data_IF_362961234309
#
_entry.id   IF_362961234309
#
_cell.length_a   1.000
_cell.length_b   1.000
_cell.length_c   1.000
_cell.angle_alpha   90.00
_cell.angle_beta   90.00
_cell.angle_gamma   90.00
#
_symmetry.space_group_name_H-M   'P 1'
#
loop_
_entity.id
_entity.type
_entity.pdbx_description
1 polymer ?
#
# COMPACT_ATOMS: atom_id res chain seq x y z
N UNK A 1 3.77 -5.69 4.44
CA UNK A 1 5.30 -5.20 4.44
C UNK A 1 5.21 -4.43 2.81
N UNK A 2 5.30 -2.97 2.50
CA UNK A 2 5.83 -2.08 1.05
C UNK A 2 6.78 -2.51 0.55
N UNK A 3 7.08 -2.93 -0.74
CA UNK A 3 8.49 -3.31 -1.56
C UNK A 3 8.69 -2.08 -1.91
N UNK A 4 10.37 -2.23 -2.35
CA UNK A 4 10.72 -1.06 -2.98
C UNK A 4 9.83 -0.80 -4.87
N UNK A 5 9.32 -1.62 -5.16
CA UNK A 5 8.88 -1.65 -6.65
C UNK A 5 7.55 -0.59 -6.38
N UNK A 6 6.67 -1.12 -4.96
CA UNK A 6 5.58 -0.34 -4.97
C UNK A 6 5.61 1.25 -4.88
N UNK A 7 6.64 1.45 -3.96
CA UNK A 7 7.16 2.83 -3.31
C UNK A 7 7.52 3.61 -5.18
N UNK A 8 8.61 2.86 -6.03
CA UNK A 8 9.20 3.47 -7.57
C UNK A 8 7.37 3.57 -8.19
N UNK A 9 6.44 2.44 -7.80
CA UNK A 9 5.26 2.82 -9.02
C UNK A 9 4.31 3.74 -8.26
N UNK A 10 4.69 4.42 -6.82
CA UNK A 10 3.53 5.18 -6.69
C UNK A 10 4.02 6.59 -7.01
N UNK A 11 5.65 6.77 -6.96
CA UNK A 11 6.49 7.75 -7.55
C UNK A 11 5.96 8.08 -9.13
N UNK A 12 5.75 6.86 -10.13
CA UNK A 12 5.79 7.21 -11.02
C UNK A 12 4.49 7.91 -11.71
N UNK A 13 3.39 6.88 -10.58
CA UNK A 13 1.96 7.26 -10.46
C UNK A 13 1.56 8.96 -10.24
N UNK A 14 2.60 8.88 -9.32
CA UNK A 14 2.39 10.98 -9.15
C UNK A 14 2.78 11.67 -10.14
N UNK A 15 3.79 11.29 -11.02
CA UNK A 15 4.64 12.03 -12.08
C UNK A 15 3.92 12.09 -13.08
N UNK A 16 3.20 10.90 -13.43
CA UNK A 16 2.02 11.06 -14.38
C UNK A 16 1.08 11.78 -14.18
N UNK A 17 0.83 11.74 -12.79
CA UNK A 17 -0.84 12.47 -12.32
C UNK A 17 -0.32 13.83 -12.36
N UNK A 18 0.56 14.51 -12.02
CA UNK A 18 1.01 15.99 -12.03
C UNK A 18 1.30 16.45 -13.73
N UNK A 19 1.82 15.58 -14.31
CA UNK A 19 2.56 15.68 -15.43
C UNK A 19 2.04 16.97 -16.25
N UNK A 20 0.39 17.53 -16.57
CA UNK A 20 0.00 18.57 -17.47
C UNK A 20 -0.63 19.50 -16.22
N UNK A 21 -0.14 19.52 -14.70
CA UNK A 21 -0.89 20.23 -13.91
C UNK A 21 0.47 21.17 -13.25
N UNK A 22 0.04 22.01 -13.23
CA UNK A 22 1.06 23.99 -12.70
C UNK A 22 2.43 23.28 -11.97
N UNK A 23 2.05 22.43 -11.18
CA UNK A 23 3.36 21.69 -10.55
C UNK A 23 3.84 20.30 -10.64
N UNK A 24 4.88 20.01 -11.26
CA UNK A 24 4.83 18.76 -11.89
C UNK A 24 6.11 18.48 -11.06
N UNK A 25 6.22 17.12 -11.20
CA UNK A 25 7.43 16.46 -10.38
C UNK A 25 8.27 16.17 -11.41
N UNK A 26 9.68 17.38 -11.72
CA UNK A 26 10.73 17.72 -12.59
C UNK A 26 11.78 17.44 -11.55
N UNK A 27 13.29 17.47 -11.81
CA UNK A 27 13.26 15.86 -13.05
C UNK A 27 12.52 14.76 -11.56
N UNK A 28 11.83 14.03 -12.93
CA UNK A 28 11.21 12.79 -12.24
C UNK A 28 12.64 11.55 -12.01
N UNK A 29 11.67 10.49 -11.49
CA UNK A 29 12.79 9.30 -11.70
C UNK A 29 13.53 9.59 -10.71
N UNK A 30 14.82 8.24 -10.20
CA UNK A 30 15.13 7.21 -8.83
C UNK A 30 16.51 8.17 -9.15
N UNK A 31 16.71 8.67 -8.14
CA UNK A 31 18.24 9.31 -8.25
C UNK A 31 18.80 8.55 -7.02
N UNK A 32 18.54 7.64 -6.17
CA UNK A 32 19.20 6.70 -4.99
C UNK A 32 18.05 5.46 -4.92
N UNK A 33 18.20 4.19 -5.80
CA UNK A 33 17.50 2.91 -5.45
C UNK A 33 17.65 2.12 -4.02
N UNK A 34 19.06 2.34 -4.00
CA UNK A 34 19.21 1.67 -2.19
C UNK A 34 18.91 3.02 -1.05
N UNK A 35 18.24 4.06 -1.39
CA UNK A 35 17.40 4.45 -0.50
C UNK A 35 15.99 4.29 -0.38
N UNK A 36 15.26 3.65 -1.53
CA UNK A 36 14.17 2.89 -1.55
C UNK A 36 14.36 2.36 -0.87
N UNK A 37 15.02 0.64 -0.79
CA UNK A 37 15.18 -0.07 -0.70
C UNK A 37 15.63 -0.05 0.97
N UNK A 38 16.50 0.73 1.22
CA UNK A 38 16.27 1.13 2.75
C UNK A 38 15.12 2.07 3.32
N UNK A 39 14.21 2.39 2.52
CA UNK A 39 12.85 2.75 3.13
C UNK A 39 11.73 1.66 3.02
N UNK A 40 11.98 0.96 2.55
CA UNK A 40 11.12 -0.53 2.24
C UNK A 40 11.58 -0.81 3.56
N UNK A 41 12.74 -1.58 3.79
CA UNK A 41 12.83 -2.19 4.72
C UNK A 41 13.13 -2.01 5.99
N UNK A 42 13.21 -0.32 5.85
CA UNK A 42 13.07 -0.24 7.79
C UNK A 42 11.68 -0.74 8.47
N UNK A 43 10.46 -0.45 8.20
CA UNK A 43 9.41 -1.28 9.03
C UNK A 43 9.28 -2.12 9.36
N UNK A 44 10.25 -3.17 9.01
CA UNK A 44 10.54 -3.97 9.59
C UNK A 44 11.92 -4.90 10.35
N UNK A 45 12.29 -3.83 10.40
CA UNK A 45 14.26 -3.93 10.63
C UNK A 45 13.82 -3.92 12.36
N UNK A 46 13.21 -2.54 12.79
CA UNK A 46 13.25 -2.36 14.13
C UNK A 46 12.32 -3.37 14.87
N UNK A 47 12.68 -3.79 16.10
CA UNK A 47 11.58 -4.90 16.94
C UNK A 47 10.58 -3.54 17.64
N UNK A 48 10.87 -2.43 17.61
CA UNK A 48 10.35 -1.43 18.63
C UNK A 48 9.27 -1.43 17.73
N UNK A 49 9.60 -0.96 16.49
CA UNK A 49 8.31 -0.44 15.32
C UNK A 49 7.07 -1.87 15.50
N UNK A 50 6.31 -1.94 16.78
CA UNK A 50 4.93 -2.91 16.95
C UNK A 50 4.05 -2.52 16.51
N UNK A 51 3.64 -1.60 15.90
CA UNK A 51 2.92 -1.01 14.99
C UNK A 51 2.38 -0.13 13.92
N UNK A 52 1.23 -0.51 12.98
CA UNK A 52 1.17 -0.30 11.90
C UNK A 52 1.10 1.09 11.98
N UNK A 53 1.35 2.07 12.54
CA UNK A 53 1.67 3.69 13.10
C UNK A 53 2.73 3.47 12.69
N UNK A 54 3.87 3.13 13.64
CA UNK A 54 5.47 3.20 14.00
C UNK A 54 5.93 2.63 12.49
N UNK A 55 5.77 1.80 11.70
CA UNK A 55 5.95 0.95 10.31
C UNK A 55 5.79 2.12 9.30
N UNK A 56 4.29 2.57 9.23
CA UNK A 56 4.17 3.73 8.64
C UNK A 56 5.36 5.10 8.76
N UNK A 57 4.96 5.61 9.91
CA UNK A 57 6.10 6.06 10.22
C UNK A 57 7.43 6.52 10.11
N UNK A 58 7.75 5.18 10.50
CA UNK A 58 9.54 4.32 9.80
C UNK A 58 9.51 4.59 8.27
N UNK A 59 8.78 4.43 7.50
CA UNK A 59 8.79 4.67 6.06
C UNK A 59 8.59 5.91 5.70
N UNK A 60 7.60 6.88 6.28
CA UNK A 60 7.50 7.95 5.96
C UNK A 60 9.03 9.00 5.95
N UNK A 61 9.42 8.92 7.36
CA UNK A 61 10.45 9.30 7.80
C UNK A 61 11.90 9.21 6.56
N UNK A 62 11.70 7.63 6.35
CA UNK A 62 12.93 7.35 5.79
C UNK A 62 13.12 7.48 4.52
N UNK A 63 11.75 8.03 3.79
CA UNK A 63 11.37 8.39 2.32
C UNK A 63 11.87 9.79 2.26
N UNK A 64 11.35 10.39 3.22
CA UNK A 64 11.79 11.96 3.22
C UNK A 64 13.35 11.98 3.08
N UNK A 65 14.08 11.70 4.45
CA UNK A 65 14.96 11.90 4.70
C UNK A 65 16.57 11.45 4.04
N UNK A 66 15.66 9.92 2.88
CA UNK A 66 17.32 9.64 1.94
C UNK A 66 17.18 10.02 0.69
N UNK A 67 15.87 11.21 0.21
CA UNK A 67 15.61 11.75 -0.71
C UNK A 67 15.95 11.07 -1.81
N UNK A 68 15.19 9.81 -2.21
CA UNK A 68 15.65 8.52 -3.14
C UNK A 68 15.23 8.98 -4.47
N UNK A 69 14.08 10.67 -4.41
CA UNK A 69 14.12 10.56 -5.71
C UNK A 69 14.50 12.09 -6.14
N UNK A 70 14.90 12.53 -7.61
CA UNK A 70 15.37 13.22 -8.21
C UNK A 70 13.91 14.55 -7.63
N UNK A 71 12.79 14.35 -7.55
CA UNK A 71 12.00 15.80 -7.32
C UNK A 71 10.69 14.61 -6.38
N UNK A 72 10.29 15.15 -5.78
CA UNK A 72 8.55 14.53 -5.42
C UNK A 72 8.85 13.54 -4.35
N UNK A 73 9.93 13.74 -3.40
CA UNK A 73 9.99 12.54 -2.15
C UNK A 73 8.93 13.21 -1.30
N UNK A 74 8.76 14.57 -0.48
CA UNK A 74 7.85 14.84 0.10
C UNK A 74 6.50 14.34 -0.19
N UNK A 75 6.18 14.46 -1.30
CA UNK A 75 4.72 13.44 -2.17
C UNK A 75 4.64 12.52 -2.18
N UNK A 76 5.36 11.73 -2.39
CA UNK A 76 6.01 10.16 -2.55
C UNK A 76 5.93 9.46 -1.18
N UNK A 77 6.55 9.92 -0.22
CA UNK A 77 6.55 9.66 1.48
C UNK A 77 5.10 9.58 1.48
N UNK A 78 4.40 10.47 1.41
CA UNK A 78 2.85 11.09 2.29
C UNK A 78 2.34 10.05 1.19
N UNK A 79 2.00 9.94 0.30
CA UNK A 79 1.00 8.81 -0.74
C UNK A 79 1.98 6.83 -0.47
N UNK A 80 3.19 7.06 -0.36
CA UNK A 80 3.57 5.46 0.24
C UNK A 80 3.32 5.35 1.73
N UNK A 81 3.32 6.39 2.60
CA UNK A 81 2.49 6.07 3.79
C UNK A 81 1.20 6.13 4.30
N UNK A 82 0.21 6.14 2.92
CA UNK A 82 -1.30 6.41 3.34
C UNK A 82 -1.57 5.16 2.32
N UNK A 83 -1.34 4.62 1.12
CA UNK A 83 -0.77 3.59 0.82
C UNK A 83 -0.84 2.19 1.86
N UNK A 84 0.38 1.96 2.36
CA UNK A 84 0.69 1.37 3.79
C UNK A 84 -0.16 1.14 4.99
N UNK A 85 -0.57 2.35 5.58
CA UNK A 85 -1.56 2.15 6.07
C UNK A 85 -2.77 1.88 5.83
N UNK A 86 -3.41 2.25 4.62
CA UNK A 86 -4.77 1.95 4.09
C UNK A 86 -4.33 0.14 3.74
N UNK A 87 -3.08 -0.59 3.45
CA UNK A 87 -3.48 -2.01 3.47
C UNK A 87 -4.05 -2.92 4.52
N UNK A 88 -3.94 -1.80 5.69
CA UNK A 88 -4.14 -2.50 7.19
C UNK A 88 -5.66 -1.56 7.66
N UNK A 89 -6.24 -1.12 6.68
CA UNK A 89 -7.96 -0.72 6.83
C UNK A 89 -7.36 0.81 7.77
N UNK A 90 -6.78 1.49 7.87
CA UNK A 90 -6.15 2.51 8.76
C UNK A 90 -6.67 4.03 7.44
N UNK A 91 -7.17 4.80 7.86
CA UNK A 91 -6.93 6.06 6.95
C UNK A 91 -6.89 7.46 7.52
N UNK A 92 -6.07 7.73 6.83
CA UNK A 92 -5.72 9.34 7.18
C UNK A 92 -7.22 10.27 6.64
N UNK A 93 -7.98 10.07 7.69
CA UNK A 93 -9.11 11.19 7.47
C UNK A 93 -9.60 12.28 8.08
N UNK A 94 -8.99 12.05 9.51
CA UNK A 94 -9.25 12.79 11.01
C UNK A 94 -8.55 14.00 10.81
N UNK A 95 -7.87 15.04 9.53
CA UNK A 95 -7.12 15.73 9.45
C UNK A 95 -7.51 16.61 8.32
N UNK A 96 -7.15 17.88 8.33
CA UNK A 96 -7.12 18.67 6.74
C UNK A 96 -6.48 18.65 5.87
N UNK A 97 -6.02 18.96 4.56
CA UNK A 97 -4.93 19.06 3.73
C UNK A 97 -3.76 20.16 4.00
N UNK A 98 -4.09 20.92 4.95
CA UNK A 98 -3.15 21.99 5.73
C UNK A 98 -2.73 21.21 6.73
N UNK A 99 -3.18 20.68 7.63
CA UNK A 99 -2.69 20.09 8.62
C UNK A 99 -1.47 18.81 8.28
N UNK A 100 -1.72 18.20 7.00
CA UNK A 100 -1.56 17.17 6.89
C UNK A 100 0.12 17.55 5.73
N UNK A 101 -0.45 18.88 5.16
CA UNK A 101 0.86 19.60 4.57
C UNK A 101 2.02 19.73 5.98
N UNK A 102 1.53 20.75 6.87
CA UNK A 102 2.37 21.09 8.11
C UNK A 102 2.78 20.08 8.85
N UNK A 103 2.09 18.66 8.92
CA UNK A 103 2.97 17.65 9.47
C UNK A 103 3.95 17.43 8.19
N UNK A 104 3.95 17.68 6.98
CA UNK A 104 4.93 17.14 6.41
C UNK A 104 6.06 17.70 6.25
N UNK A 105 5.71 18.90 6.13
CA UNK A 105 6.90 19.83 5.95
C UNK A 105 7.41 20.12 7.19
N UNK A 106 6.74 19.94 8.55
CA UNK A 106 7.80 20.03 10.09
C UNK A 106 8.75 18.59 9.70
N UNK A 107 8.12 17.62 9.11
CA UNK A 107 9.03 16.42 9.45
C UNK A 107 10.49 16.79 8.48
N UNK A 108 10.29 17.28 7.23
CA UNK A 108 11.52 17.52 6.13
C UNK A 108 12.14 18.16 6.74
N UNK A 109 11.46 19.35 7.71
CA UNK A 109 12.52 20.28 8.06
C UNK A 109 13.21 19.92 9.31
N UNK A 110 12.79 18.62 9.55
CA UNK A 110 13.07 18.05 11.26
C UNK A 110 12.81 19.30 12.49
N UNK A 111 11.60 19.56 12.66
CA UNK A 111 10.91 21.22 13.20
C UNK A 111 9.76 19.58 14.15
N UNK A 112 9.86 18.63 13.57
CA UNK A 112 8.41 17.84 14.54
C UNK A 112 8.79 17.25 15.76
N UNK A 113 9.76 17.93 16.02
CA UNK A 113 10.53 17.78 17.86
C UNK A 113 11.62 18.02 18.24
N UNK A 114 12.56 18.36 19.47
CA UNK A 114 13.27 18.61 19.75
C UNK A 114 14.64 17.51 19.03
N UNK A 115 14.26 16.32 19.62
CA UNK A 115 15.24 15.54 19.82
C UNK A 115 14.94 14.64 18.49
N UNK A 116 15.74 13.97 17.17
CA UNK A 116 15.98 13.69 16.33
C UNK A 116 15.57 12.14 16.41
N UNK A 117 15.80 11.65 17.09
CA UNK A 117 15.66 9.85 17.55
C UNK A 117 14.05 9.79 18.31
N UNK A 118 13.53 11.02 18.74
CA UNK A 118 12.28 10.52 18.63
C UNK A 118 11.20 11.26 17.40
N UNK A 119 12.17 11.45 16.35
CA UNK A 119 11.21 11.85 15.01
C UNK A 119 9.86 10.77 14.89
N UNK A 120 10.35 9.61 14.79
CA UNK A 120 9.32 7.99 13.90
C UNK A 120 8.25 8.09 14.82
N UNK A 121 8.63 8.11 16.24
CA UNK A 121 7.20 8.58 17.63
C UNK A 121 6.33 9.29 17.76
N UNK A 122 6.80 10.26 17.37
CA UNK A 122 5.66 11.75 17.46
C UNK A 122 5.19 11.93 16.17
N UNK A 123 6.11 10.85 15.03
CA UNK A 123 5.48 10.89 13.72
C UNK A 123 3.94 9.97 13.45
N UNK A 124 4.53 8.65 14.54
CA UNK A 124 3.23 7.69 14.76
C UNK A 124 2.20 8.39 15.31
N UNK A 125 2.33 9.21 16.41
CA UNK A 125 1.45 9.22 17.98
C UNK A 125 0.46 10.60 16.20
N UNK A 126 1.07 11.39 15.36
CA UNK A 126 0.35 12.02 14.96
C UNK A 126 -0.52 11.42 13.31
N UNK A 127 0.59 10.54 12.83
CA UNK A 127 -0.38 9.31 12.54
C UNK A 127 -1.74 8.77 12.76
N UNK A 128 -1.31 8.15 13.95
CA UNK A 128 -2.50 7.77 14.57
C UNK A 128 -4.12 8.83 14.91
N UNK A 129 -3.86 9.94 15.27
CA UNK A 129 -4.52 11.00 15.61
C UNK A 129 -5.61 11.29 14.44
N UNK A 130 -4.72 11.81 13.43
CA UNK A 130 -5.34 11.72 11.79
C UNK A 130 -5.76 10.47 11.16
N UNK A 131 -5.59 9.37 11.83
CA UNK A 131 -6.61 8.11 11.48
C UNK A 131 -7.72 8.00 12.21
N UNK A 132 -8.53 6.98 11.13
CA UNK A 132 -9.98 6.56 11.79
C UNK A 132 -9.14 4.93 11.20
N UNK A 133 -10.00 4.03 11.85
CA UNK A 133 -9.79 2.34 11.58
C UNK A 133 -11.12 2.07 10.80
N UNK A 134 -11.01 1.23 9.69
CA UNK A 134 -12.56 0.92 8.90
C UNK A 134 -11.92 -1.11 8.70
N UNK A 135 -12.88 -1.58 8.32
CA UNK A 135 -13.29 -2.77 8.02
C UNK A 135 -12.15 -2.54 6.62
N UNK A 136 -11.24 -3.03 6.05
CA UNK A 136 -10.78 -3.19 4.83
C UNK A 136 -11.59 -4.34 3.91
N UNK A 137 -12.40 -4.09 3.29
CA UNK A 137 -12.89 -5.05 2.41
C UNK A 137 -11.67 -5.50 1.41
N UNK A 138 -11.68 -6.46 1.06
CA UNK A 138 -11.52 -6.86 -0.46
C UNK A 138 -12.15 -5.99 -1.56
N UNK A 139 -11.92 -6.77 -2.99
CA UNK A 139 -12.42 -6.01 -4.34
C UNK A 139 -12.58 -7.17 -4.85
N UNK A 140 -14.43 -7.35 -5.84
CA UNK A 140 -14.80 -7.98 -6.51
C UNK A 140 -14.07 -8.62 -7.46
N UNK A 141 -14.28 -10.18 -7.17
CA UNK A 141 -13.08 -10.76 -8.56
C UNK A 141 -14.20 -11.49 -9.79
N UNK A 142 -13.36 -11.71 -10.36
CA UNK A 142 -14.33 -12.50 -12.07
C UNK A 142 -13.19 -13.86 -11.24
N UNK A 143 -13.79 -14.76 -11.72
CA UNK A 143 -12.79 -16.31 -11.82
C UNK A 143 -11.65 -16.52 -12.33
N UNK A 144 -11.55 -16.01 -13.62
CA UNK A 144 -10.64 -16.26 -14.27
C UNK A 144 -9.54 -15.04 -13.40
N UNK A 145 -9.70 -14.08 -13.44
CA UNK A 145 -8.89 -13.02 -13.11
C UNK A 145 -7.96 -13.83 -11.27
N UNK A 146 -9.38 -14.16 -10.49
CA UNK A 146 -9.14 -14.92 -9.18
C UNK A 146 -7.78 -16.07 -9.35
N UNK A 147 -8.25 -16.64 -10.08
CA UNK A 147 -7.75 -17.98 -10.96
C UNK A 147 -6.05 -17.99 -11.37
N UNK A 148 -6.23 -16.66 -12.24
CA UNK A 148 -4.61 -16.22 -12.30
C UNK A 148 -3.75 -15.78 -11.01
N UNK A 149 -4.23 -15.10 -10.59
CA UNK A 149 -4.06 -14.92 -8.94
C UNK A 149 -3.52 -15.63 -8.34
N UNK A 150 -4.17 -16.85 -8.21
CA UNK A 150 -4.04 -17.69 -7.36
C UNK A 150 -2.67 -18.56 -7.78
N UNK A 151 -2.75 -18.87 -9.09
CA UNK A 151 -1.69 -19.49 -9.71
C UNK A 151 -0.62 -18.86 -10.12
N UNK A 152 -0.24 -17.61 -9.71
CA UNK A 152 1.10 -16.86 -9.66
C UNK A 152 1.61 -17.04 -8.09
N UNK A 153 0.64 -17.01 -6.91
CA UNK A 153 0.99 -17.62 -5.59
C UNK A 153 1.29 -19.06 -5.87
N UNK A 154 1.11 -19.78 -7.16
CA UNK A 154 1.26 -21.46 -6.65
C UNK A 154 0.91 -22.45 -6.21
N UNK A 155 -0.37 -21.58 -6.06
CA UNK A 155 -2.11 -22.45 -5.90
C UNK A 155 -3.07 -22.54 -7.03
N UNK A 156 -3.16 -23.82 -7.80
CA UNK A 156 -4.22 -23.72 -8.78
C UNK A 156 -5.64 -24.99 -7.94
N UNK A 157 -6.86 -24.45 -9.13
CA UNK A 157 -7.74 -24.46 -9.17
C UNK A 157 -8.25 -26.37 -9.45
N UNK A 158 -8.36 -26.92 -8.90
CA UNK A 158 -8.52 -28.45 -9.30
C UNK A 158 -10.21 -28.36 -9.55
N UNK A 159 -10.62 -28.81 -10.62
CA UNK A 159 -12.19 -29.06 -10.81
C UNK A 159 -12.94 -30.21 -9.91
N UNK A 160 -13.72 -30.04 -8.91
CA UNK A 160 -14.59 -30.72 -8.20
C UNK A 160 -16.00 -30.47 -8.53
N UNK A 161 -16.37 -30.59 -9.26
CA UNK A 161 -18.27 -30.24 -9.34
C UNK A 161 -18.31 -28.98 -9.62
N UNK A 162 -19.03 -28.84 -8.48
CA UNK A 162 -19.74 -27.48 -8.46
C UNK A 162 -18.57 -26.58 -7.58
N UNK A 163 -17.65 -26.85 -7.51
CA UNK A 163 -16.61 -26.02 -6.66
C UNK A 163 -15.25 -26.59 -7.60
N UNK A 164 -14.01 -25.61 -7.24
CA UNK A 164 -12.47 -26.20 -7.21
C UNK A 164 -11.89 -26.42 -6.00
N UNK A 165 -11.74 -27.42 -5.91
CA UNK A 165 -10.50 -27.70 -4.59
C UNK A 165 -9.09 -27.16 -4.78
N UNK A 166 -8.46 -25.66 -3.82
CA UNK A 166 -7.31 -25.33 -4.08
C UNK A 166 -6.16 -26.45 -4.07
N UNK A 167 -5.13 -26.92 -4.88
CA UNK A 167 -3.83 -27.88 -4.06
C UNK A 167 -2.31 -26.40 -4.62
N UNK A 168 -1.99 -26.56 -3.91
CA UNK A 168 -0.51 -25.90 -3.65
C UNK A 168 0.51 -26.53 -4.59
N UNK A 169 1.06 -26.57 -5.49
CA UNK A 169 2.22 -26.85 -6.32
C UNK A 169 3.08 -27.00 -5.87
N UNK A 170 3.81 -26.65 -4.80
CA UNK A 170 5.08 -26.41 -4.22
C UNK A 170 5.29 -28.12 -3.62
N UNK A 171 4.09 -28.34 -2.98
CA UNK A 171 3.67 -29.76 -1.75
C UNK A 171 3.24 -30.77 -2.63
N UNK A 172 2.07 -30.21 -4.16
CA UNK A 172 1.20 -30.84 -4.58
C UNK A 172 -0.16 -31.92 -3.73
N UNK A 173 -0.16 -31.13 -2.49
CA UNK A 173 -1.17 -31.08 -1.62
C UNK A 173 -2.48 -30.44 -1.80
N UNK A 174 -3.52 -30.95 -1.99
CA UNK A 174 -4.65 -30.37 -1.68
C UNK A 174 -4.57 -29.60 -0.01
N UNK A 175 -5.22 -28.01 -0.35
CA UNK A 175 -5.24 -27.18 0.82
C UNK A 175 -6.81 -28.27 1.73
N UNK A 176 -6.66 -28.51 2.63
CA UNK A 176 -7.98 -28.65 3.62
C UNK A 176 -8.62 -27.69 4.10
N UNK A 177 -9.87 -27.70 3.67
CA UNK A 177 -11.17 -26.91 4.32
C UNK A 177 -11.21 -25.68 3.08
N UNK A 178 -10.34 -25.61 2.14
CA UNK A 178 -10.37 -24.51 0.90
C UNK A 178 -10.91 -25.15 0.09
N UNK A 179 -12.02 -24.63 -0.53
CA UNK A 179 -12.60 -24.43 -1.85
C UNK A 179 -13.42 -23.13 -2.58
N UNK A 180 -12.98 -23.30 -3.68
CA UNK A 180 -13.28 -22.04 -4.62
C UNK A 180 -14.59 -22.52 -5.54
N UNK A 181 -15.86 -21.59 -5.25
CA UNK A 181 -17.03 -21.33 -5.62
C UNK A 181 -16.81 -21.49 -7.28
N UNK A 182 -17.24 -22.33 -7.93
CA UNK A 182 -17.65 -22.11 -9.58
C UNK A 182 -18.51 -21.24 -9.61
N UNK A 183 -18.93 -20.24 -9.28
CA UNK A 183 -20.05 -19.16 -9.34
C UNK A 183 -18.89 -18.22 -10.00
N UNK A 184 -19.17 -17.50 -11.20
CA UNK A 184 -18.78 -16.62 -11.91
C UNK A 184 -17.91 -17.63 -13.25
N UNK A 185 -17.44 -19.35 -13.22
CA UNK A 185 -16.74 -20.03 -14.03
C UNK A 185 -17.05 -19.03 -15.82
N UNK A 186 -18.09 -18.97 -16.35
CA UNK A 186 -18.75 -18.50 -17.12
C UNK A 186 -19.04 -17.03 -17.42
N UNK A 187 -18.31 -16.48 -16.01
CA UNK A 187 -18.51 -14.89 -16.33
C UNK A 187 -19.22 -13.88 -16.14
N UNK A 188 -20.60 -14.84 -15.51
CA UNK A 188 -21.79 -14.35 -14.73
C UNK A 188 -22.21 -13.23 -13.91
N UNK A 189 -21.14 -13.56 -13.24
CA UNK A 189 -20.97 -12.59 -11.53
C UNK A 189 -19.90 -12.77 -10.76
N UNK A 190 -19.55 -12.03 -10.06
CA UNK A 190 -17.98 -11.37 -9.30
C UNK A 190 -18.21 -11.98 -7.66
N UNK A 191 -17.22 -12.36 -7.84
CA UNK A 191 -17.14 -12.99 -6.57
C UNK A 191 -16.94 -11.31 -5.51
N UNK A 192 -18.16 -11.73 -4.15
CA UNK A 192 -17.98 -10.32 -3.24
C UNK A 192 -16.63 -10.60 -2.75
N UNK A 193 -16.33 -8.99 -2.32
CA UNK A 193 -15.09 -8.47 -1.57
C UNK A 193 -15.16 -9.79 0.35
N UNK A 194 -16.08 -9.83 0.79
CA UNK A 194 -16.17 -10.27 1.96
C UNK A 194 -15.34 -12.37 1.61
N UNK A 195 -16.16 -12.97 0.71
CA UNK A 195 -15.75 -13.96 0.08
C UNK A 195 -13.88 -14.22 -0.51
N UNK A 196 -13.40 -13.05 -1.36
CA UNK A 196 -12.02 -12.82 -1.58
C UNK A 196 -11.24 -12.66 0.02
N UNK A 197 -11.79 -11.96 0.98
CA UNK A 197 -11.21 -11.77 2.37
C UNK A 197 -11.13 -13.19 3.21
N UNK A 198 -12.44 -13.71 3.20
CA UNK A 198 -12.17 -15.04 3.81
C UNK A 198 -10.91 -16.35 2.91
N UNK A 199 -10.71 -15.69 1.52
CA UNK A 199 -9.98 -17.24 0.58
C UNK A 199 -8.92 -16.60 1.02
N UNK A 200 -8.38 -15.13 0.83
CA UNK A 200 -6.87 -14.63 0.92
C UNK A 200 -6.53 -15.04 2.50
N UNK A 201 -7.45 -14.53 3.59
CA UNK A 201 -6.87 -15.46 5.12
C UNK A 201 -6.59 -16.69 5.21
N UNK A 202 -7.52 -17.26 4.47
CA UNK A 202 -6.99 -18.94 4.38
C UNK A 202 -5.94 -19.77 3.72
N UNK A 203 -5.75 -18.92 2.66
CA UNK A 203 -4.28 -19.01 1.92
C UNK A 203 -3.00 -18.42 2.20
N UNK A 204 -2.70 -17.38 3.52
CA UNK A 204 -1.95 -16.52 3.77
C UNK A 204 -1.75 -15.42 2.56
N UNK A 205 -2.25 -15.03 1.97
CA UNK A 205 -2.37 -14.15 1.57
C UNK A 205 -2.89 -12.85 1.30
N UNK A 206 -2.28 -12.50 2.59
CA UNK A 206 -2.97 -10.91 3.37
C UNK A 206 -1.65 -10.16 3.43
N UNK A 207 -1.62 -9.02 4.11
CA UNK A 207 -0.59 -7.73 4.10
C UNK A 207 0.37 -8.03 5.59
N UNK A 208 -0.49 -9.06 6.42
CA UNK A 208 0.27 -9.85 7.71
C UNK A 208 1.31 -10.71 7.68
N UNK A 209 1.32 -11.24 6.24
CA UNK A 209 1.63 -12.46 6.30
C UNK A 209 2.93 -11.53 4.55
N UNK A 210 3.18 -10.66 4.42
CA UNK A 210 3.95 -9.69 3.18
C UNK A 210 3.19 -9.85 1.79
N UNK A 211 1.83 -9.96 1.53
CA UNK A 211 1.06 -9.87 0.39
C UNK A 211 0.33 -8.71 0.06
N UNK A 212 0.73 -7.83 0.15
CA UNK A 212 0.18 -6.21 0.04
C UNK A 212 -0.55 -6.37 -1.58
N UNK A 213 -2.05 -5.36 -1.57
CA UNK A 213 -2.64 -5.10 -2.60
C UNK A 213 -1.66 -4.90 -4.10
N UNK A 214 -1.12 -4.26 -4.11
CA UNK A 214 0.15 -4.50 -5.19
C UNK A 214 0.54 -6.13 -5.67
N UNK A 215 1.03 -6.87 -4.65
CA UNK A 215 1.73 -8.10 -4.96
C UNK A 215 0.01 -9.23 -5.32
N UNK A 216 -0.82 -8.83 -4.73
CA UNK A 216 -2.64 -9.81 -4.78
C UNK A 216 -3.06 -9.06 -6.00
N UNK A 217 -3.09 -7.93 -6.18
CA UNK A 217 -4.49 -7.58 -7.52
C UNK A 217 -3.24 -6.65 -8.77
N UNK A 218 -1.87 -6.90 -8.51
CA UNK A 218 -0.87 -5.65 -9.28
C UNK A 218 -1.33 -4.18 -9.52
N UNK A 219 -0.80 -3.90 -10.61
CA UNK A 219 -0.80 -2.33 -11.00
C UNK A 219 -2.19 -1.72 -10.78
N UNK A 220 -3.20 -2.49 -11.80
CA UNK A 220 -4.88 -1.92 -11.84
C UNK A 220 -5.22 -2.04 -9.77
N UNK A 221 -4.79 -2.43 -9.45
CA UNK A 221 -5.43 -2.56 -7.64
C UNK A 221 -4.71 -1.15 -7.08
N UNK A 222 -3.33 -1.15 -7.30
CA UNK A 222 -2.60 0.14 -6.43
C UNK A 222 -3.47 1.16 -6.94
N UNK A 223 -3.37 1.66 -8.49
CA UNK A 223 -3.92 2.49 -9.75
C UNK A 223 -5.16 3.25 -8.57
N UNK A 224 -6.15 2.44 -8.57
CA UNK A 224 -7.69 2.43 -7.78
C UNK A 224 -7.76 2.67 -6.38
N UNK A 225 -6.61 2.34 -5.30
CA UNK A 225 -6.45 2.89 -4.23
C UNK A 225 -5.80 4.55 -4.12
N UNK A 226 -4.79 5.03 -5.44
CA UNK A 226 -3.94 5.69 -5.25
C UNK A 226 -5.04 7.28 -5.53
N UNK A 227 -5.83 6.64 -6.93
CA UNK A 227 -6.84 7.27 -7.61
C UNK A 227 -7.92 8.12 -6.38
N UNK A 228 -8.39 7.35 -5.69
CA UNK A 228 -9.27 7.24 -4.49
C UNK A 228 -8.65 8.76 -3.62
N UNK A 229 -7.58 8.47 -3.23
CA UNK A 229 -6.62 8.87 -1.90
C UNK A 229 -6.88 10.48 -2.70
N UNK A 230 -5.98 10.89 -4.29
CA UNK A 230 -6.03 11.79 -4.71
C UNK A 230 -7.24 12.43 -4.57
N UNK A 231 -8.29 11.92 -4.97
CA UNK A 231 -9.83 12.61 -4.99
C UNK A 231 -9.89 13.36 -3.88
N UNK A 232 -9.97 12.70 -2.51
CA UNK A 232 -9.92 13.25 -1.53
C UNK A 232 -8.53 14.21 -0.89
N UNK A 233 -7.12 13.94 -1.72
CA UNK A 233 -5.91 14.90 -0.98
C UNK A 233 -5.27 15.25 -1.73
N UNK A 234 -6.04 15.87 -2.83
CA UNK A 234 -4.83 16.14 -4.31
C UNK A 234 -4.43 17.79 -3.71
N UNK A 235 -5.03 18.79 -2.92
CA UNK A 235 -4.74 20.16 -2.54
C UNK A 235 -3.43 20.06 -1.70
N UNK A 236 -3.14 19.19 -0.74
CA UNK A 236 -2.23 18.69 0.08
C UNK A 236 -0.89 18.16 -0.91
N UNK A 237 -1.46 17.96 -1.56
CA UNK A 237 -0.40 17.07 -2.96
C UNK A 237 0.04 18.41 -3.69
N UNK A 238 -0.65 19.11 -4.08
CA UNK A 238 -0.12 20.72 -4.46
C UNK A 238 0.51 21.23 -4.09
N UNK A 239 0.12 21.89 -2.84
CA UNK A 239 1.14 22.38 -1.60
C UNK A 239 2.42 21.86 -1.55
N UNK A 240 2.89 20.66 -1.25
CA UNK A 240 4.36 19.79 -1.25
C UNK A 240 5.09 20.42 -2.47
N UNK A 241 4.47 20.51 -3.21
CA UNK A 241 5.17 20.99 -4.33
C UNK A 241 6.04 22.36 -4.12
N UNK A 242 5.19 23.43 -3.83
CA UNK A 242 5.94 24.73 -3.56
C UNK A 242 7.21 25.25 -2.36
N UNK A 243 7.59 23.83 -1.77
CA UNK A 243 8.73 23.97 -0.48
C UNK A 243 9.61 23.16 -0.86
#
# INVERSE_FOLDING_TARGET
MINANTIIYIHDYLTNYFKDLEDPIQPPGIKNRGGIESAASRPDLNPEYDSHYLKGAALFHSIINNHPFHNGNKRTALLSTIYYLGEFGILIERCSDEELYEFTRRVAAHEICKNRNDEVFIIAEQLEKFSRTQSKGDRPLKFRKLEAILNEFGFILVDYGKVCKVRDQNTNKTIKGVTVKKKGKNGKEDFDPQYISKLRKLLELTPENGIDSMRFYGEEGISEDLNNFMKIRIEVMKKLAKT
#
